data_IF_467332844382
#
_entry.id   IF_467332844382
#
_cell.length_a   1.000
_cell.length_b   1.000
_cell.length_c   1.000
_cell.angle_alpha   90.00
_cell.angle_beta   90.00
_cell.angle_gamma   90.00
#
_symmetry.space_group_name_H-M   'P 1'
#
loop_
_entity.id
_entity.type
_entity.pdbx_description
1 polymer ?
#
# COMPACT_ATOMS: atom_id res chain seq x y z
N UNK A 1 -25.47 19.05 11.65
CA UNK A 1 -24.09 19.03 11.34
C UNK A 1 -23.66 17.39 10.86
N UNK A 2 -23.78 16.47 11.20
CA UNK A 2 -23.83 15.16 10.59
C UNK A 2 -24.32 14.33 9.80
N UNK A 3 -26.04 14.77 9.97
CA UNK A 3 -26.63 14.73 8.86
C UNK A 3 -26.55 15.39 7.60
N UNK A 4 -25.87 16.60 7.25
CA UNK A 4 -25.38 17.68 6.28
C UNK A 4 -24.51 16.61 5.59
N UNK A 5 -23.63 16.05 6.69
CA UNK A 5 -22.09 15.56 6.40
C UNK A 5 -22.74 14.29 5.61
N UNK A 6 -23.55 13.26 6.33
CA UNK A 6 -23.41 12.15 5.16
C UNK A 6 -24.38 12.46 3.83
N UNK A 7 -25.37 13.48 4.01
CA UNK A 7 -25.89 13.89 2.81
C UNK A 7 -24.71 14.18 1.72
N UNK A 8 -24.07 14.89 1.71
CA UNK A 8 -22.96 15.94 1.13
C UNK A 8 -22.10 14.28 0.64
N UNK A 9 -21.81 13.49 1.49
CA UNK A 9 -21.31 12.19 1.02
C UNK A 9 -22.19 10.90 0.47
N UNK A 10 -23.34 11.02 0.10
CA UNK A 10 -24.19 10.11 -0.68
C UNK A 10 -24.18 11.28 -1.91
N UNK A 11 -23.81 12.02 -1.86
CA UNK A 11 -24.17 12.94 -3.04
C UNK A 11 -23.01 11.85 -4.52
N UNK A 12 -23.08 12.02 -5.82
CA UNK A 12 -22.96 11.21 -6.83
C UNK A 12 -21.38 12.40 -7.30
N UNK A 13 -20.56 11.46 -7.72
CA UNK A 13 -19.29 12.27 -8.11
C UNK A 13 -19.15 13.23 -8.97
N UNK A 14 -20.80 13.43 -9.95
CA UNK A 14 -21.01 14.55 -10.72
C UNK A 14 -21.64 15.89 -9.63
N UNK A 15 -22.42 15.52 -8.80
CA UNK A 15 -22.57 16.30 -8.60
C UNK A 15 -21.61 16.64 -7.17
N UNK A 16 -20.74 16.18 -6.94
CA UNK A 16 -19.36 16.36 -5.98
C UNK A 16 -18.60 17.62 -6.59
N UNK A 17 -18.66 17.44 -8.03
CA UNK A 17 -18.20 18.36 -8.92
C UNK A 17 -18.89 19.57 -9.07
N UNK A 18 -19.93 19.42 -9.38
CA UNK A 18 -20.73 20.61 -9.54
C UNK A 18 -20.66 21.69 -8.08
N UNK A 19 -20.55 21.52 -7.07
CA UNK A 19 -20.73 22.31 -5.47
C UNK A 19 -19.43 22.29 -5.32
N UNK A 20 -18.34 21.76 -5.80
CA UNK A 20 -16.86 22.72 -5.45
C UNK A 20 -16.22 23.56 -6.35
N UNK A 21 -17.14 23.50 -7.71
CA UNK A 21 -17.38 25.24 -8.86
C UNK A 21 -17.44 26.21 -7.51
N UNK A 22 -18.81 26.38 -6.97
CA UNK A 22 -19.04 27.45 -6.47
C UNK A 22 -17.88 28.00 -5.24
N UNK A 23 -17.40 26.84 -4.50
CA UNK A 23 -16.40 27.13 -3.34
C UNK A 23 -15.23 27.66 -3.85
N UNK A 24 -15.20 26.61 -4.60
CA UNK A 24 -13.69 27.73 -5.15
C UNK A 24 -13.91 28.98 -5.91
N UNK A 25 -14.90 29.35 -6.64
CA UNK A 25 -14.93 30.77 -7.29
C UNK A 25 -15.35 32.05 -6.08
N UNK A 26 -16.32 31.49 -5.00
CA UNK A 26 -16.18 32.02 -4.13
C UNK A 26 -14.74 32.81 -2.74
N UNK A 27 -14.39 31.49 -3.46
CA UNK A 27 -13.03 31.57 -2.47
C UNK A 27 -11.78 32.48 -3.28
N UNK A 28 -11.52 31.99 -4.70
CA UNK A 28 -10.85 32.96 -5.44
C UNK A 28 -11.55 33.93 -5.44
N UNK A 29 -13.11 34.53 -5.55
CA UNK A 29 -13.54 36.26 -5.27
C UNK A 29 -13.18 36.92 -3.83
N UNK A 30 -12.98 35.77 -2.91
CA UNK A 30 -12.77 36.85 -1.56
C UNK A 30 -10.94 37.06 -1.31
N UNK A 31 -10.62 35.88 -1.80
CA UNK A 31 -8.92 36.37 -1.49
C UNK A 31 -8.45 37.14 -2.47
N UNK A 32 -9.06 37.44 -3.51
CA UNK A 32 -8.80 38.86 -4.87
C UNK A 32 -9.34 39.91 -4.16
N UNK A 33 -10.57 40.30 -3.59
CA UNK A 33 -10.83 41.17 -2.93
C UNK A 33 -10.34 42.02 -1.70
N UNK A 34 -9.56 40.80 -1.01
CA UNK A 34 -8.74 41.34 -0.04
C UNK A 34 -6.89 41.69 -0.16
N UNK A 35 -6.36 41.17 -1.50
CA UNK A 35 -5.21 40.51 -1.34
C UNK A 35 -4.95 41.20 -2.59
N UNK A 36 -5.77 41.78 -3.73
CA UNK A 36 -5.68 42.36 -5.08
C UNK A 36 -3.95 42.44 -5.52
N UNK A 37 -4.19 41.21 -6.04
CA UNK A 37 -2.21 41.21 -6.32
C UNK A 37 -1.79 42.32 -7.46
N UNK A 38 -0.76 42.67 -7.65
CA UNK A 38 -0.08 43.62 -8.06
C UNK A 38 1.12 42.70 -8.85
N UNK A 39 1.64 41.70 -8.61
CA UNK A 39 2.55 40.73 -9.17
C UNK A 39 2.08 40.08 -10.19
N UNK A 40 3.26 39.99 -11.27
CA UNK A 40 2.49 39.11 -12.38
C UNK A 40 3.27 37.86 -12.71
N UNK A 41 2.67 36.89 -13.23
CA UNK A 41 3.20 35.70 -13.47
C UNK A 41 3.67 34.91 -15.09
N UNK A 42 4.46 34.48 -15.17
CA UNK A 42 4.78 34.04 -17.22
C UNK A 42 3.79 32.98 -16.96
N UNK A 43 4.11 32.22 -18.37
CA UNK A 43 2.64 30.92 -18.70
C UNK A 43 3.01 29.70 -17.90
N UNK A 44 4.78 29.95 -18.39
CA UNK A 44 5.03 28.47 -17.46
C UNK A 44 5.17 28.39 -15.54
N UNK A 45 5.34 29.41 -14.80
CA UNK A 45 4.52 28.90 -13.48
C UNK A 45 3.32 28.95 -13.25
N UNK A 46 2.52 29.96 -14.58
CA UNK A 46 1.59 30.05 -14.22
C UNK A 46 0.54 28.60 -14.11
N UNK A 47 1.40 27.74 -15.47
CA UNK A 47 0.79 26.19 -15.42
C UNK A 47 1.33 25.02 -13.84
N UNK A 48 2.34 25.59 -13.76
CA UNK A 48 2.97 24.62 -12.47
C UNK A 48 1.96 25.12 -11.70
N UNK A 49 1.44 25.97 -11.33
CA UNK A 49 0.39 26.81 -10.27
C UNK A 49 -0.77 26.10 -10.65
N UNK A 50 -1.45 25.72 -11.66
CA UNK A 50 -2.24 25.12 -11.72
C UNK A 50 -2.27 23.78 -11.41
N UNK A 51 -1.14 23.07 -11.96
CA UNK A 51 -0.87 21.55 -11.61
C UNK A 51 -0.87 21.72 -9.75
N UNK A 52 -0.33 22.55 -9.04
CA UNK A 52 -0.51 22.64 -8.10
C UNK A 52 -1.97 22.48 -7.24
N UNK A 53 -2.62 23.15 -7.58
CA UNK A 53 -4.08 23.45 -7.50
C UNK A 53 -4.71 22.21 -7.73
N UNK A 54 -4.06 21.45 -8.76
CA UNK A 54 -5.26 19.65 -9.24
C UNK A 54 -4.25 18.69 -7.75
N UNK A 55 -3.22 18.72 -6.97
CA UNK A 55 -2.79 18.43 -6.45
C UNK A 55 -3.52 18.61 -5.28
N UNK A 56 -3.74 20.22 -4.88
CA UNK A 56 -4.72 20.08 -3.58
C UNK A 56 -5.72 19.20 -3.59
N UNK A 57 -6.54 19.26 -4.80
CA UNK A 57 -7.50 19.10 -4.85
C UNK A 57 -7.78 17.53 -5.21
N UNK A 58 -7.00 17.04 -5.65
CA UNK A 58 -6.13 15.34 -5.46
C UNK A 58 -6.57 15.00 -3.92
N UNK A 59 -5.25 15.35 -2.95
CA UNK A 59 -5.54 15.16 -1.71
C UNK A 59 -6.41 15.73 -0.82
N UNK A 60 -7.48 16.32 -1.22
CA UNK A 60 -8.79 16.24 -1.02
C UNK A 60 -9.55 15.32 -1.02
N UNK A 61 -9.41 14.28 -2.13
CA UNK A 61 -10.20 13.17 -1.77
C UNK A 61 -9.61 12.03 -1.57
N UNK A 62 -8.40 11.58 -1.03
CA UNK A 62 -8.17 10.51 0.19
C UNK A 62 -8.79 10.97 1.09
N UNK A 63 -9.10 12.39 1.69
CA UNK A 63 -9.86 12.55 3.41
C UNK A 63 -11.21 11.38 2.70
N UNK A 64 -11.48 11.06 2.07
CA UNK A 64 -12.76 9.83 1.61
C UNK A 64 -12.44 8.62 2.01
N UNK A 65 -11.02 8.37 2.24
CA UNK A 65 -10.76 6.69 2.08
C UNK A 65 -11.43 6.21 3.79
N UNK A 66 -11.69 6.97 4.80
CA UNK A 66 -12.02 6.40 6.10
C UNK A 66 -13.61 6.70 6.47
N UNK A 67 -13.95 6.64 5.00
CA UNK A 67 -15.94 7.62 4.97
C UNK A 67 -16.43 6.61 6.10
N UNK A 68 -16.25 5.14 6.25
CA UNK A 68 -17.35 4.59 6.50
C UNK A 68 -17.08 4.02 7.99
N UNK A 69 -15.57 4.36 8.18
CA UNK A 69 -15.35 4.53 9.98
C UNK A 69 -15.75 6.08 10.61
N UNK A 70 -15.76 7.19 9.86
CA UNK A 70 -16.00 8.42 9.85
C UNK A 70 -17.45 8.33 10.77
N UNK A 71 -18.20 7.57 9.46
CA UNK A 71 -19.89 7.98 9.55
C UNK A 71 -19.92 6.66 11.10
N UNK A 72 -19.70 5.31 11.56
CA UNK A 72 -19.36 4.52 12.12
C UNK A 72 -19.00 5.20 13.42
N UNK A 73 -18.31 6.08 13.92
CA UNK A 73 -18.00 6.74 15.25
C UNK A 73 -18.39 8.21 15.36
N UNK A 74 -19.13 9.13 13.96
CA UNK A 74 -19.61 10.10 14.16
C UNK A 74 -18.82 11.33 14.03
N UNK A 75 -17.81 11.20 13.07
CA UNK A 75 -16.80 12.24 12.87
C UNK A 75 -17.01 12.29 11.32
N UNK A 76 -17.80 12.22 9.88
CA UNK A 76 -17.64 12.99 8.76
C UNK A 76 -18.25 14.16 8.66
N UNK A 77 -18.46 14.90 9.92
CA UNK A 77 -18.19 16.49 9.76
C UNK A 77 -17.09 17.35 9.68
N UNK A 78 -16.29 16.12 10.60
CA UNK A 78 -14.49 16.61 9.78
C UNK A 78 -13.67 15.97 8.79
N UNK A 79 -14.29 15.02 8.38
CA UNK A 79 -13.62 14.94 7.12
C UNK A 79 -14.92 15.87 6.04
N UNK A 80 -15.47 16.08 5.63
CA UNK A 80 -16.15 16.85 5.24
C UNK A 80 -15.71 18.64 5.56
N UNK A 81 -15.87 18.82 6.67
CA UNK A 81 -14.87 20.23 6.85
C UNK A 81 -14.14 20.13 6.22
N UNK A 82 -12.70 19.23 6.50
CA UNK A 82 -11.69 19.51 6.07
C UNK A 82 -11.52 19.92 4.14
N UNK A 83 -12.14 18.80 4.17
CA UNK A 83 -12.60 18.52 2.08
C UNK A 83 -13.03 20.03 1.95
N UNK A 84 -14.08 20.83 2.41
CA UNK A 84 -14.17 21.98 2.10
C UNK A 84 -13.13 23.47 2.02
N UNK A 85 -12.49 22.96 3.24
CA UNK A 85 -11.32 23.84 3.65
C UNK A 85 -10.15 23.96 2.92
N UNK A 86 -9.92 22.48 2.17
CA UNK A 86 -8.75 22.34 1.42
C UNK A 86 -9.88 22.94 -0.66
N UNK A 87 -10.94 22.91 -0.68
CA UNK A 87 -11.38 23.47 -2.14
C UNK A 87 -11.60 25.14 -1.38
N UNK A 88 -11.81 25.37 -0.69
CA UNK A 88 -11.33 26.99 -0.63
C UNK A 88 -10.07 27.24 -0.76
N UNK A 89 -9.11 26.67 -0.46
CA UNK A 89 -7.54 27.02 -0.21
C UNK A 89 -6.67 26.73 -1.73
N UNK A 90 -7.41 25.53 -2.58
CA UNK A 90 -7.29 25.63 -3.83
C UNK A 90 -8.16 26.29 -4.54
N UNK A 91 -8.88 26.99 -4.28
CA UNK A 91 -10.05 27.93 -4.75
C UNK A 91 -8.96 29.70 -4.66
N UNK A 92 -8.98 29.55 -3.57
CA UNK A 92 -7.65 30.93 -3.45
C UNK A 92 -6.58 31.20 -4.15
N UNK A 93 -5.66 29.86 -4.01
CA UNK A 93 -4.65 29.86 -4.72
C UNK A 93 -4.52 29.84 -6.50
N UNK A 94 -6.05 29.34 -6.88
CA UNK A 94 -6.35 29.12 -8.46
C UNK A 94 -6.62 30.67 -8.80
N UNK A 95 -7.25 30.96 -7.72
CA UNK A 95 -7.86 32.95 -7.93
C UNK A 95 -6.28 33.91 -8.24
N UNK A 96 -5.41 33.65 -7.28
CA UNK A 96 -4.27 34.38 -7.21
C UNK A 96 -3.33 34.12 -8.24
N UNK A 97 -3.58 32.67 -8.88
CA UNK A 97 -2.19 32.79 -9.96
C UNK A 97 -2.98 33.25 -11.52
N UNK A 98 -4.42 32.73 -11.38
CA UNK A 98 -5.21 33.36 -12.48
C UNK A 98 -5.10 34.93 -12.86
N UNK A 99 -5.34 35.70 -11.44
CA UNK A 99 -5.26 37.20 -11.25
C UNK A 99 -4.25 37.51 -11.85
N UNK A 100 -3.07 36.87 -10.99
CA UNK A 100 -1.23 37.37 -12.20
C UNK A 100 -1.09 37.22 -12.62
N UNK A 101 -1.71 36.16 -13.68
CA UNK A 101 -1.66 35.72 -15.13
C UNK A 101 -2.24 36.56 -16.20
N UNK A 102 -3.68 36.66 -15.51
CA UNK A 102 -4.07 37.62 -16.39
C UNK A 102 -4.16 39.44 -16.33
N UNK A 103 -3.11 39.28 -15.06
CA UNK A 103 -2.17 40.63 -15.36
C UNK A 103 -0.82 41.02 -16.72
N UNK A 104 -0.10 39.68 -16.52
CA UNK A 104 0.71 39.49 -17.33
C UNK A 104 -0.07 39.82 -18.72
N UNK A 105 -0.78 38.52 -18.83
CA UNK A 105 -1.16 38.90 -20.53
C UNK A 105 -2.61 40.18 -20.77
N UNK A 106 -3.06 40.61 -20.28
CA UNK A 106 -3.86 41.40 -20.61
C UNK A 106 -3.86 42.83 -19.86
N UNK A 107 -2.75 43.10 -19.08
CA UNK A 107 -2.69 44.21 -18.18
C UNK A 107 -3.50 44.48 -17.15
N UNK A 108 -4.64 43.74 -16.78
CA UNK A 108 -5.97 44.03 -15.60
C UNK A 108 -5.76 42.79 -14.76
N UNK A 109 -6.53 42.72 -13.58
CA UNK A 109 -6.44 41.04 -13.06
C UNK A 109 -7.91 40.73 -13.05
N UNK A 110 -8.65 41.53 -14.26
CA UNK A 110 -10.25 41.29 -13.24
C UNK A 110 -10.70 40.23 -14.70
N UNK A 111 -10.03 39.54 -15.37
CA UNK A 111 -10.20 38.15 -16.25
C UNK A 111 -9.59 36.83 -15.40
N UNK A 112 -9.47 37.01 -13.93
CA UNK A 112 -9.06 35.66 -13.47
C UNK A 112 -10.44 34.75 -13.43
N UNK A 113 -10.99 35.06 -13.62
CA UNK A 113 -12.37 34.22 -13.92
C UNK A 113 -12.15 33.33 -15.16
N UNK A 114 -11.26 33.32 -15.99
CA UNK A 114 -10.62 32.88 -17.10
C UNK A 114 -10.32 31.26 -16.43
N UNK A 115 -9.48 31.44 -15.83
CA UNK A 115 -8.28 30.23 -15.11
C UNK A 115 -9.35 29.19 -14.33
N UNK A 116 -10.19 29.91 -13.70
CA UNK A 116 -11.04 28.75 -13.12
C UNK A 116 -11.88 27.90 -14.23
N UNK A 117 -12.29 28.56 -15.37
CA UNK A 117 -12.85 28.20 -16.74
C UNK A 117 -12.23 27.04 -17.88
N UNK A 118 -12.17 25.76 -17.57
CA UNK A 118 -11.30 24.82 -18.40
C UNK A 118 -10.97 25.15 -20.02
N UNK A 119 -11.50 25.73 -20.76
CA UNK A 119 -11.68 25.98 -22.14
C UNK A 119 -10.95 27.50 -22.09
N UNK A 120 -11.32 28.14 -21.04
CA UNK A 120 -10.55 29.78 -21.13
C UNK A 120 -9.57 29.93 -20.88
N UNK A 121 -9.35 29.02 -19.75
CA UNK A 121 -7.75 28.68 -19.08
C UNK A 121 -6.34 28.43 -20.10
N UNK A 122 -6.76 27.55 -20.96
CA UNK A 122 -5.81 27.91 -22.33
C UNK A 122 -5.39 28.59 -22.57
N UNK A 123 -6.53 29.57 -22.62
CA UNK A 123 -6.05 31.34 -22.88
C UNK A 123 -4.68 32.08 -22.24
N UNK A 124 -5.29 31.92 -20.96
CA UNK A 124 -4.30 32.53 -19.90
C UNK A 124 -2.88 31.56 -19.77
N UNK A 125 -3.09 30.12 -20.35
CA UNK A 125 -1.67 29.33 -20.46
C UNK A 125 -0.96 29.91 -21.62
N UNK A 126 -1.51 30.30 -22.77
CA UNK A 126 -1.15 30.37 -24.04
C UNK A 126 -1.13 31.63 -24.26
N UNK A 127 -1.33 32.78 -23.94
CA UNK A 127 -1.24 33.75 -24.04
C UNK A 127 0.24 34.54 -24.09
N UNK A 128 0.73 35.57 -25.28
CA UNK A 128 1.98 36.24 -24.96
C UNK A 128 1.76 37.20 -23.98
N UNK A 129 2.95 37.17 -22.66
CA UNK A 129 3.03 38.46 -21.60
C UNK A 129 3.39 40.04 -22.10
N UNK A 130 2.56 40.71 -21.88
CA UNK A 130 2.93 42.18 -22.37
C UNK A 130 4.12 42.61 -22.00
N UNK A 131 5.16 42.31 -21.01
CA UNK A 131 6.28 42.85 -20.97
C UNK A 131 7.27 42.19 -22.01
N UNK A 132 7.63 43.15 -22.88
CA UNK A 132 8.60 42.84 -23.71
C UNK A 132 9.82 42.54 -22.94
N UNK A 133 9.90 40.73 -22.96
CA UNK A 133 11.11 40.42 -22.45
C UNK A 133 12.44 40.85 -22.68
N UNK A 134 13.38 40.87 -21.96
CA UNK A 134 14.85 41.42 -22.58
C UNK A 134 15.22 40.17 -23.18
N UNK A 135 16.05 39.94 -23.85
CA UNK A 135 16.75 39.02 -24.79
C UNK A 135 17.19 37.21 -24.04
N UNK A 136 16.03 37.02 -24.00
CA UNK A 136 15.69 35.89 -24.63
C UNK A 136 16.34 34.25 -23.82
N UNK A 137 17.69 34.25 -22.94
CA UNK A 137 17.65 33.31 -22.85
C UNK A 137 17.44 32.75 -21.55
N UNK A 138 17.22 33.59 -20.16
CA UNK A 138 16.75 32.96 -19.12
C UNK A 138 15.64 32.57 -18.16
N UNK A 139 14.32 32.88 -19.61
CA UNK A 139 13.12 33.53 -19.51
C UNK A 139 12.04 32.07 -20.29
N UNK A 140 13.08 31.55 -21.11
CA UNK A 140 12.24 30.72 -21.96
C UNK A 140 12.76 29.36 -21.19
N UNK A 141 14.03 29.40 -20.38
CA UNK A 141 14.49 27.63 -19.91
C UNK A 141 13.64 27.58 -18.53
N UNK A 142 13.37 28.68 -18.14
CA UNK A 142 12.29 28.97 -16.42
C UNK A 142 11.42 28.47 -17.03
N UNK A 143 10.43 28.75 -18.28
CA UNK A 143 9.08 28.29 -18.89
C UNK A 143 9.63 26.69 -18.90
N UNK A 144 9.96 26.17 -19.64
CA UNK A 144 10.14 24.87 -19.80
C UNK A 144 10.17 24.36 -18.24
N UNK A 145 11.51 24.44 -17.45
CA UNK A 145 11.41 23.36 -16.55
C UNK A 145 10.83 23.65 -15.81
N UNK A 146 9.71 25.05 -15.48
CA UNK A 146 8.13 24.93 -14.37
C UNK A 146 7.20 24.03 -15.13
N UNK A 147 7.02 24.00 -16.53
CA UNK A 147 6.28 23.45 -17.93
C UNK A 147 6.29 21.55 -17.45
N UNK A 148 7.62 21.42 -17.65
CA UNK A 148 8.23 20.08 -17.23
C UNK A 148 7.93 19.53 -15.71
N UNK A 149 8.21 20.31 -14.76
CA UNK A 149 8.21 19.74 -13.66
C UNK A 149 6.51 20.05 -12.93
N UNK A 150 5.34 20.63 -13.59
CA UNK A 150 4.14 21.11 -13.46
C UNK A 150 3.80 19.43 -14.29
N UNK A 151 4.56 19.17 -15.37
CA UNK A 151 3.64 17.44 -15.79
C UNK A 151 4.22 16.52 -14.90
N UNK A 152 5.09 16.69 -14.54
CA UNK A 152 5.43 15.50 -13.45
C UNK A 152 5.11 15.71 -12.20
N UNK A 153 4.83 16.46 -11.43
CA UNK A 153 3.46 17.19 -10.36
C UNK A 153 2.23 16.56 -10.99
N UNK A 154 1.62 16.24 -11.78
CA UNK A 154 0.55 16.32 -12.48
C UNK A 154 -0.08 14.68 -12.30
N UNK A 155 1.40 13.97 -13.25
CA UNK A 155 1.99 12.40 -13.25
C UNK A 155 1.69 11.80 -11.87
N UNK A 156 2.80 12.51 -11.12
CA UNK A 156 2.63 11.96 -9.62
C UNK A 156 1.51 11.89 -8.91
N UNK A 157 0.21 12.99 -9.03
CA UNK A 157 -0.84 12.95 -8.44
C UNK A 157 -1.84 12.12 -9.54
N UNK A 158 -1.88 11.96 -10.13
CA UNK A 158 -2.53 10.63 -10.91
C UNK A 158 -2.41 9.38 -10.49
N UNK A 159 -0.81 9.03 -10.25
CA UNK A 159 -0.48 7.59 -9.67
C UNK A 159 -1.02 7.86 -8.60
N UNK A 160 -1.25 8.58 -7.60
CA UNK A 160 -1.66 8.53 -6.49
C UNK A 160 -2.94 8.11 -6.34
N UNK A 161 -3.60 8.65 -6.73
CA UNK A 161 -5.43 8.69 -7.38
C UNK A 161 -5.50 7.23 -7.59
N UNK A 162 -4.59 6.87 -8.35
CA UNK A 162 -5.14 5.06 -9.17
C UNK A 162 -4.45 4.32 -7.83
N UNK A 163 -3.25 4.82 -7.23
CA UNK A 163 -2.87 3.89 -5.79
C UNK A 163 -4.33 4.06 -4.85
N UNK A 164 -5.02 5.24 -5.17
CA UNK A 164 -6.05 5.38 -3.84
C UNK A 164 -7.34 4.31 -4.12
N UNK A 165 -7.88 4.80 -5.37
CA UNK A 165 -8.47 3.82 -5.93
C UNK A 165 -8.47 2.02 -5.82
N UNK A 166 -7.17 1.84 -6.02
CA UNK A 166 -7.09 0.51 -5.64
C UNK A 166 -7.33 -0.30 -4.17
N UNK A 167 -6.65 0.51 -3.49
CA UNK A 167 -7.26 0.52 -1.76
C UNK A 167 -8.44 0.60 -1.66
N UNK A 168 -8.89 1.14 -2.57
CA UNK A 168 -10.76 1.90 -1.93
C UNK A 168 -11.27 0.65 -2.63
N UNK A 169 -10.99 0.02 -3.57
CA UNK A 169 -11.83 -1.17 -4.33
C UNK A 169 -11.21 -2.55 -3.42
N UNK A 170 -10.09 -2.93 -2.90
CA UNK A 170 -9.54 -3.43 -2.35
C UNK A 170 -10.23 -4.01 -1.22
N UNK A 171 -10.78 -2.41 -0.36
CA UNK A 171 -11.03 -1.91 0.74
C UNK A 171 -12.62 -2.52 1.03
N UNK A 172 -12.97 -1.78 0.42
CA UNK A 172 -14.81 -2.30 -0.18
C UNK A 172 -15.18 -3.81 -0.56
N UNK A 173 -14.50 -4.37 -1.67
CA UNK A 173 -14.54 -5.68 -2.04
C UNK A 173 -14.30 -6.37 -0.46
N UNK A 174 -13.31 -6.45 0.61
CA UNK A 174 -13.39 -6.96 1.65
C UNK A 174 -14.93 -6.68 2.86
N UNK A 175 -15.24 -5.65 2.61
CA UNK A 175 -16.61 -5.02 3.46
C UNK A 175 -17.74 -5.89 2.58
N UNK A 176 -18.02 -6.36 1.41
CA UNK A 176 -18.96 -6.45 0.75
C UNK A 176 -18.98 -8.17 0.73
N UNK A 177 -17.69 -8.29 0.83
CA UNK A 177 -17.83 -10.22 1.34
C UNK A 177 -17.90 -10.37 2.47
N UNK A 178 -17.85 -9.40 3.42
CA UNK A 178 -18.59 -9.65 4.85
C UNK A 178 -19.88 -9.13 5.04
N UNK A 179 -20.61 -8.29 3.59
CA UNK A 179 -21.88 -8.40 4.06
C UNK A 179 -23.00 -9.38 3.43
N UNK A 180 -22.36 -9.77 2.05
CA UNK A 180 -22.80 -10.65 1.68
C UNK A 180 -22.55 -12.40 1.83
N UNK A 181 -22.12 -12.78 3.52
CA UNK A 181 -22.74 -13.57 4.02
C UNK A 181 -23.80 -13.35 4.75
N UNK A 182 -24.95 -14.56 4.33
CA UNK A 182 -26.59 -14.61 4.68
C UNK A 182 -26.22 -13.96 5.93
N UNK A 183 -27.40 -12.89 6.55
CA UNK A 183 -27.17 -13.01 7.98
C UNK A 183 -27.57 -14.33 8.43
N UNK A 184 -27.20 -14.64 9.70
CA UNK A 184 -27.22 -16.04 10.08
C UNK A 184 -28.67 -16.16 10.27
N UNK A 185 -28.85 -17.86 10.68
CA UNK A 185 -30.82 -17.36 10.77
C UNK A 185 -31.05 -16.63 12.16
N UNK A 186 -31.53 -16.14 12.47
CA UNK A 186 -31.76 -15.46 13.79
C UNK A 186 -31.80 -16.85 14.96
N UNK A 187 -30.71 -16.37 15.26
CA UNK A 187 -30.46 -17.25 16.75
C UNK A 187 -31.90 -16.85 17.71
N UNK A 188 -32.06 -17.59 18.49
CA UNK A 188 -33.23 -17.60 19.59
C UNK A 188 -32.62 -16.69 20.15
N UNK A 189 -33.19 -15.68 20.78
CA UNK A 189 -32.43 -14.06 21.23
C UNK A 189 -31.48 -14.30 22.49
N UNK A 190 -30.25 -14.14 22.03
CA UNK A 190 -29.13 -14.28 22.74
C UNK A 190 -29.07 -13.00 23.52
N UNK A 191 -29.39 -13.40 24.96
CA UNK A 191 -29.12 -12.05 26.11
C UNK A 191 -28.08 -11.07 25.18
N UNK A 192 -28.20 -9.84 25.51
CA UNK A 192 -26.97 -9.27 25.13
C UNK A 192 -25.88 -9.56 25.36
N UNK A 193 -24.70 -10.30 24.34
CA UNK A 193 -23.37 -10.22 24.57
C UNK A 193 -22.65 -9.58 24.11
N UNK A 194 -21.43 -8.45 24.77
CA UNK A 194 -20.87 -7.84 24.02
C UNK A 194 -20.17 -7.97 23.04
N UNK A 195 -19.85 -7.37 22.20
CA UNK A 195 -18.97 -7.81 21.00
C UNK A 195 -17.64 -8.62 21.49
N UNK A 196 -17.05 -8.14 23.16
CA UNK A 196 -16.25 -9.28 23.38
C UNK A 196 -16.65 -10.36 23.84
N UNK A 197 -17.59 -10.37 24.08
CA UNK A 197 -18.10 -12.13 24.51
C UNK A 197 -18.10 -12.82 23.44
N UNK A 198 -18.53 -12.27 22.78
CA UNK A 198 -18.94 -13.41 21.62
C UNK A 198 -17.22 -13.65 20.92
N UNK A 199 -16.80 -12.45 20.76
CA UNK A 199 -14.85 -12.83 20.38
C UNK A 199 -14.18 -13.76 21.34
N UNK A 200 -14.43 -13.96 22.56
CA UNK A 200 -13.89 -14.87 23.68
C UNK A 200 -14.45 -16.09 23.41
N UNK A 201 -15.91 -16.53 23.18
CA UNK A 201 -16.13 -17.71 22.59
C UNK A 201 -15.73 -18.49 21.57
N UNK A 202 -15.87 -17.78 20.49
CA UNK A 202 -15.28 -18.17 19.30
C UNK A 202 -13.69 -18.81 19.33
N UNK A 203 -13.07 -17.92 19.85
CA UNK A 203 -11.40 -18.07 20.93
C UNK A 203 -11.03 -19.38 21.41
N UNK A 204 -12.34 -19.49 22.48
CA UNK A 204 -12.31 -20.59 23.33
C UNK A 204 -12.90 -22.16 22.37
N UNK A 205 -14.14 -21.49 20.98
CA UNK A 205 -14.16 -23.13 20.50
C UNK A 205 -13.57 -23.60 19.53
N UNK A 206 -12.65 -22.12 19.03
CA UNK A 206 -11.45 -22.55 18.43
C UNK A 206 -10.29 -23.56 18.60
N UNK A 207 -10.14 -22.56 20.00
CA UNK A 207 -8.51 -23.45 20.35
C UNK A 207 -9.26 -24.95 21.12
N UNK A 208 -10.34 -25.02 21.38
CA UNK A 208 -10.97 -26.44 22.35
C UNK A 208 -10.71 -28.07 20.74
N UNK A 209 -11.12 -27.11 19.63
CA UNK A 209 -11.18 -28.00 18.48
C UNK A 209 -10.15 -28.25 17.83
N UNK A 210 -8.97 -27.68 18.06
CA UNK A 210 -7.28 -28.27 17.78
C UNK A 210 -7.14 -29.61 18.34
N UNK A 211 -6.38 -30.89 18.12
CA UNK A 211 -6.30 -31.86 18.70
C UNK A 211 -4.56 -31.64 18.63
N UNK A 212 -4.82 -31.89 20.20
CA UNK A 212 -4.01 -31.59 21.11
C UNK A 212 -3.60 -33.46 21.88
N UNK A 213 -2.55 -34.04 22.01
CA UNK A 213 -0.95 -32.90 21.74
C UNK A 213 -0.74 -33.22 20.08
N UNK A 214 -0.10 -32.61 19.46
CA UNK A 214 -0.03 -32.71 18.16
C UNK A 214 1.93 -32.01 17.94
N UNK A 215 2.49 -33.08 16.92
CA UNK A 215 3.81 -33.20 17.13
C UNK A 215 3.93 -32.24 15.78
N UNK A 216 4.84 -31.10 15.69
CA UNK A 216 5.28 -30.02 14.28
C UNK A 216 6.52 -30.50 13.81
N UNK A 217 7.36 -30.84 14.92
CA UNK A 217 8.12 -31.33 13.86
C UNK A 217 9.27 -32.28 15.36
N UNK A 218 10.05 -32.91 14.96
CA UNK A 218 10.68 -33.89 15.75
C UNK A 218 11.29 -33.38 17.15
N UNK A 219 11.47 -32.53 17.19
CA UNK A 219 12.11 -31.35 18.60
C UNK A 219 10.54 -30.79 19.22
N UNK A 220 9.74 -30.26 18.13
CA UNK A 220 8.56 -29.13 18.86
C UNK A 220 7.23 -29.87 19.07
N UNK A 221 6.51 -30.05 20.19
CA UNK A 221 5.46 -30.42 20.15
C UNK A 221 4.25 -29.65 20.95
N UNK A 222 2.86 -29.01 20.13
CA UNK A 222 2.27 -28.57 20.87
C UNK A 222 1.49 -29.32 21.82
N UNK A 223 1.84 -28.83 23.71
CA UNK A 223 0.65 -29.06 23.83
C UNK A 223 -0.31 -28.57 24.95
N UNK A 224 -0.29 -27.39 24.58
CA UNK A 224 -1.66 -26.43 24.69
C UNK A 224 -2.11 -25.57 23.85
N UNK A 225 -3.64 -25.18 23.90
CA UNK A 225 -4.30 -24.02 23.48
C UNK A 225 -5.23 -23.38 24.25
N UNK A 226 -4.81 -22.31 24.54
CA UNK A 226 -5.86 -21.52 25.64
C UNK A 226 -6.47 -20.26 25.26
N UNK A 227 -7.18 -20.20 25.21
CA UNK A 227 -7.75 -18.71 24.73
C UNK A 227 -7.97 -17.69 25.99
N UNK A 228 -7.29 -16.52 26.47
CA UNK A 228 -7.35 -15.55 26.93
C UNK A 228 -7.66 -14.38 26.70
N UNK A 229 -9.09 -13.97 27.16
CA UNK A 229 -9.62 -12.52 26.35
C UNK A 229 -9.72 -12.68 25.15
N UNK A 230 -8.80 -11.79 24.65
CA UNK A 230 -8.62 -11.36 23.01
C UNK A 230 -7.54 -12.09 22.62
N UNK A 231 -6.78 -12.77 23.14
CA UNK A 231 -5.20 -14.18 22.66
C UNK A 231 -5.42 -15.67 22.67
N UNK A 232 -4.88 -15.81 21.54
CA UNK A 232 -5.33 -17.31 21.87
C UNK A 232 -3.52 -17.54 21.98
N UNK A 233 -3.82 -18.40 23.35
CA UNK A 233 -2.49 -18.67 23.62
C UNK A 233 -1.95 -20.57 23.07
N UNK A 234 -1.27 -20.54 22.65
CA UNK A 234 -0.60 -21.51 21.85
C UNK A 234 1.21 -22.26 22.85
N UNK A 235 0.92 -22.79 23.30
CA UNK A 235 1.97 -23.30 24.16
C UNK A 235 2.38 -24.62 23.71
N UNK A 236 3.99 -24.64 23.28
CA UNK A 236 4.71 -25.46 22.41
C UNK A 236 5.87 -26.12 23.59
N UNK A 237 6.47 -27.02 23.40
CA UNK A 237 7.53 -27.97 23.91
C UNK A 237 8.41 -28.41 23.36
N UNK A 238 9.81 -27.63 23.64
CA UNK A 238 10.98 -27.95 22.90
C UNK A 238 11.98 -29.66 23.27
N UNK A 239 11.90 -30.34 22.47
CA UNK A 239 12.89 -31.27 23.36
C UNK A 239 14.12 -31.38 23.35
N UNK A 240 14.72 -30.51 22.51
CA UNK A 240 16.45 -29.81 23.05
C UNK A 240 16.44 -28.49 22.87
N UNK A 241 16.90 -27.66 23.82
CA UNK A 241 16.94 -26.54 24.31
C UNK A 241 18.57 -25.90 23.53
N UNK A 242 18.32 -25.21 22.48
CA UNK A 242 19.10 -24.45 21.35
C UNK A 242 18.93 -23.17 21.19
N UNK A 243 19.08 -21.96 21.16
CA UNK A 243 19.10 -20.66 20.90
C UNK A 243 18.64 -20.50 19.50
N UNK A 244 19.49 -20.91 18.61
CA UNK A 244 19.58 -21.15 17.18
C UNK A 244 18.23 -21.78 16.81
N UNK A 245 18.03 -22.52 17.61
CA UNK A 245 16.26 -24.19 17.23
C UNK A 245 15.07 -22.64 17.78
N UNK A 246 15.55 -21.89 18.98
CA UNK A 246 14.34 -21.15 19.51
C UNK A 246 14.04 -19.61 18.61
N UNK A 247 14.92 -19.51 18.27
CA UNK A 247 14.94 -17.91 17.47
C UNK A 247 13.79 -18.55 15.67
N UNK A 248 14.92 -19.85 15.37
CA UNK A 248 14.06 -20.32 14.32
C UNK A 248 12.19 -20.46 14.52
N UNK A 249 12.30 -20.99 15.75
CA UNK A 249 10.59 -21.42 16.02
C UNK A 249 10.11 -19.89 15.86
N UNK A 250 10.48 -19.39 16.78
CA UNK A 250 9.63 -17.78 16.63
C UNK A 250 9.55 -16.97 15.42
N UNK A 251 10.32 -17.11 14.43
CA UNK A 251 10.02 -16.70 13.51
C UNK A 251 9.31 -17.39 12.18
N UNK A 252 9.65 -18.66 12.40
CA UNK A 252 8.21 -19.53 11.52
C UNK A 252 6.78 -19.32 12.30
N UNK A 253 7.30 -18.85 13.10
CA UNK A 253 5.22 -18.90 14.25
C UNK A 253 5.14 -18.28 13.63
N UNK A 254 5.02 -16.94 13.90
CA UNK A 254 5.01 -15.57 13.39
C UNK A 254 4.63 -15.47 12.11
N UNK A 255 5.59 -15.62 11.06
CA UNK A 255 5.03 -16.18 9.91
C UNK A 255 3.90 -16.66 9.47
N UNK A 256 3.97 -18.37 9.84
CA UNK A 256 2.90 -19.04 9.72
C UNK A 256 1.33 -18.39 9.97
N UNK A 257 1.64 -18.07 11.11
CA UNK A 257 0.19 -17.09 11.72
C UNK A 257 -0.25 -16.16 10.71
N UNK A 258 0.60 -15.50 10.71
CA UNK A 258 0.21 -14.10 9.41
C UNK A 258 0.03 -14.84 8.28
N UNK A 259 -0.37 -15.56 7.79
CA UNK A 259 -0.18 -16.22 6.01
C UNK A 259 -1.08 -17.25 6.29
N UNK A 260 -1.60 -17.88 7.13
CA UNK A 260 -2.36 -18.85 7.37
C UNK A 260 -3.83 -18.23 6.96
N UNK A 261 -4.81 -18.54 6.35
CA UNK A 261 -5.90 -18.29 6.18
C UNK A 261 -6.72 -18.17 7.47
N UNK A 262 -7.20 -19.26 8.34
CA UNK A 262 -7.96 -19.41 9.36
C UNK A 262 -7.62 -18.07 10.16
N UNK A 263 -6.24 -17.63 10.24
CA UNK A 263 -6.01 -16.54 11.83
C UNK A 263 -6.08 -15.54 10.71
N UNK A 264 -6.34 -14.71 9.42
CA UNK A 264 -6.48 -13.72 8.63
C UNK A 264 -7.89 -13.74 9.51
N UNK A 265 -9.10 -14.28 9.60
CA UNK A 265 -10.40 -13.68 10.48
C UNK A 265 -10.27 -13.68 11.18
N UNK A 266 -9.53 -14.44 12.86
CA UNK A 266 -9.89 -14.15 13.46
C UNK A 266 -8.46 -12.32 14.21
N UNK A 267 -7.47 -12.51 13.09
CA UNK A 267 -6.87 -11.05 12.99
C UNK A 267 -8.03 -10.00 12.80
N UNK A 268 -8.90 -10.08 12.11
CA UNK A 268 -9.98 -9.21 11.13
C UNK A 268 -10.74 -9.14 12.38
N UNK A 269 -10.88 -9.35 13.39
CA UNK A 269 -12.31 -9.52 14.63
C UNK A 269 -11.02 -9.02 15.83
N UNK A 270 -9.88 -8.56 15.72
CA UNK A 270 -8.78 -8.35 16.73
C UNK A 270 -8.33 -9.00 17.49
N UNK A 271 -8.40 -10.49 17.37
CA UNK A 271 -7.61 -11.16 17.85
C UNK A 271 -6.35 -11.18 18.03
N UNK A 272 -5.46 -11.66 18.76
CA UNK A 272 -4.13 -11.48 19.20
C UNK A 272 -3.74 -13.83 19.51
N UNK A 273 -2.27 -13.62 18.64
CA UNK A 273 -2.18 -15.52 18.68
C UNK A 273 -0.90 -14.82 19.52
N UNK A 274 -0.86 -15.95 20.62
CA UNK A 274 0.84 -16.17 21.54
C UNK A 274 1.27 -17.11 21.17
N UNK A 275 2.32 -17.66 21.14
CA UNK A 275 3.08 -18.81 21.17
C UNK A 275 3.52 -18.57 22.52
N UNK A 276 3.91 -19.67 22.81
CA UNK A 276 4.86 -20.08 24.15
C UNK A 276 5.59 -21.10 24.05
N UNK A 277 6.87 -20.83 23.98
CA UNK A 277 7.97 -22.34 23.78
C UNK A 277 8.53 -22.17 25.19
N UNK A 278 7.91 -24.14 25.64
CA UNK A 278 8.32 -24.18 26.63
C UNK A 278 9.61 -25.02 27.17
N UNK A 279 10.71 -24.94 27.59
CA UNK A 279 11.66 -26.02 28.11
C UNK A 279 10.66 -27.49 28.78
N UNK A 280 11.79 -28.18 28.88
CA UNK A 280 11.36 -29.55 29.36
C UNK A 280 10.82 -29.70 31.27
N UNK A 281 11.14 -28.05 31.66
CA UNK A 281 10.54 -27.99 33.03
C UNK A 281 10.15 -27.22 32.93
N UNK A 282 9.31 -26.55 31.71
CA UNK A 282 8.48 -25.84 32.02
C UNK A 282 7.94 -24.55 31.91
N UNK A 283 9.54 -23.70 31.85
CA UNK A 283 9.34 -22.55 31.97
C UNK A 283 9.48 -22.04 30.14
N UNK A 284 9.03 -20.59 30.03
CA UNK A 284 8.92 -19.69 28.77
C UNK A 284 10.30 -19.80 28.63
N UNK A 285 11.16 -19.64 27.58
CA UNK A 285 12.72 -19.98 26.72
C UNK A 285 12.29 -19.00 25.49
N UNK A 286 11.13 -18.85 25.02
CA UNK A 286 10.88 -17.72 24.09
C UNK A 286 9.48 -17.81 23.75
N UNK A 287 8.69 -16.69 23.27
CA UNK A 287 7.34 -16.49 22.83
C UNK A 287 7.60 -15.44 21.23
N UNK A 288 6.36 -16.02 20.62
CA UNK A 288 6.07 -15.61 19.67
C UNK A 288 4.75 -14.74 19.30
N UNK A 289 4.84 -13.80 18.93
CA UNK A 289 2.97 -12.83 19.16
C UNK A 289 2.89 -12.50 17.58
N UNK A 290 1.35 -12.86 17.08
CA UNK A 290 0.93 -12.38 15.89
C UNK A 290 -0.77 -11.30 16.34
N UNK A 291 -0.80 -10.20 15.32
CA UNK A 291 -1.91 -9.69 15.52
C UNK A 291 -2.09 -8.72 13.58
N UNK A 292 -2.78 -8.42 13.52
CA UNK A 292 -3.27 -7.90 12.27
C UNK A 292 -1.98 -6.77 11.87
N UNK A 293 -1.38 -5.65 12.81
CA UNK A 293 -0.61 -4.84 12.52
C UNK A 293 0.77 -5.30 12.66
N UNK A 294 0.79 -6.50 13.68
CA UNK A 294 2.40 -7.12 13.43
C UNK A 294 2.31 -7.50 12.48
N UNK A 295 1.21 -8.24 11.86
CA UNK A 295 1.53 -9.14 10.79
C UNK A 295 1.51 -8.50 9.51
N UNK A 296 1.25 -7.00 9.06
CA UNK A 296 1.04 -6.39 8.57
C UNK A 296 2.95 -5.36 8.05
N UNK A 297 3.10 -5.44 9.58
CA UNK A 297 4.79 -4.53 9.75
C UNK A 297 5.32 -5.64 9.10
N UNK A 298 5.58 -7.06 9.52
CA UNK A 298 6.35 -8.25 9.01
C UNK A 298 6.55 -8.03 7.53
N UNK A 299 5.28 -8.31 7.32
CA UNK A 299 4.96 -8.58 5.87
C UNK A 299 5.95 -7.50 5.10
N UNK A 300 5.97 -6.02 5.44
CA UNK A 300 6.22 -5.16 4.61
C UNK A 300 8.15 -4.92 4.96
N UNK A 301 8.67 -5.49 6.09
CA UNK A 301 9.81 -6.19 6.12
C UNK A 301 10.35 -6.78 5.92
N UNK A 302 9.99 -7.99 5.19
CA UNK A 302 10.18 -9.08 4.50
C UNK A 302 10.47 -8.53 2.91
N UNK A 303 9.22 -7.63 2.57
CA UNK A 303 9.02 -6.76 1.21
C UNK A 303 10.28 -5.92 1.28
N UNK A 304 10.71 -5.34 1.90
CA UNK A 304 12.03 -4.32 2.14
C UNK A 304 13.14 -5.26 1.97
N UNK A 305 13.49 -6.39 3.22
CA UNK A 305 14.21 -7.30 2.73
C UNK A 305 14.39 -7.95 2.01
N UNK A 306 13.78 -8.49 0.89
CA UNK A 306 13.72 -8.89 -0.53
C UNK A 306 14.44 -8.37 -1.42
N UNK A 307 13.81 -6.33 -1.23
CA UNK A 307 14.10 -5.40 -2.62
C UNK A 307 15.89 -5.11 -2.10
N UNK A 308 16.50 -5.21 -1.19
CA UNK A 308 17.37 -5.30 -0.50
C UNK A 308 18.95 -5.77 -1.24
N UNK A 309 18.11 -7.12 -0.33
CA UNK A 309 18.80 -8.50 -0.64
C UNK A 309 18.80 -8.74 -2.33
N UNK A 310 17.86 -8.55 -3.15
CA UNK A 310 17.54 -8.22 -5.16
C UNK A 310 18.92 -7.06 -5.16
N UNK A 311 18.61 -5.93 -5.13
CA UNK A 311 19.87 -4.73 -5.19
C UNK A 311 21.45 -5.21 -4.92
N UNK A 312 21.56 -6.36 -3.95
CA UNK A 312 22.59 -6.32 -3.20
C UNK A 312 23.40 -7.68 -4.00
N UNK A 313 22.53 -8.50 -4.79
CA UNK A 313 23.14 -9.42 -5.93
C UNK A 313 23.79 -8.96 -7.02
N UNK A 314 24.82 -9.30 -6.63
CA UNK A 314 25.83 -8.68 -7.45
C UNK A 314 25.94 -9.25 -8.88
N UNK A 315 26.46 -9.19 -10.20
CA UNK A 315 26.39 -10.23 -11.38
C UNK A 315 27.22 -10.87 -11.12
N UNK A 316 27.20 -12.08 -11.34
CA UNK A 316 28.22 -13.32 -11.31
C UNK A 316 28.54 -14.06 -12.70
N UNK A 317 29.54 -14.09 -13.37
CA UNK A 317 29.83 -14.67 -14.29
C UNK A 317 30.80 -16.23 -13.39
N UNK A 318 30.15 -17.39 -14.32
CA UNK A 318 30.30 -18.70 -13.68
C UNK A 318 31.99 -18.94 -14.67
N UNK A 319 33.00 -19.30 -14.26
CA UNK A 319 33.70 -19.95 -14.87
C UNK A 319 34.44 -20.62 -15.88
N UNK A 320 32.86 -21.05 -16.60
CA UNK A 320 32.84 -20.87 -17.82
C UNK A 320 32.19 -20.59 -18.84
N UNK A 321 31.16 -19.19 -18.54
CA UNK A 321 31.01 -18.22 -19.60
C UNK A 321 29.43 -18.75 -20.13
N UNK A 322 29.21 -19.63 -19.70
CA UNK A 322 28.15 -20.14 -20.37
C UNK A 322 26.69 -20.24 -19.68
N UNK A 323 26.68 -20.19 -18.09
CA UNK A 323 25.49 -19.73 -17.37
C UNK A 323 26.54 -18.64 -16.58
N UNK A 324 25.17 -17.33 -16.20
CA UNK A 324 25.75 -16.06 -14.96
C UNK A 324 24.38 -15.93 -14.51
N UNK A 325 24.71 -15.26 -12.91
CA UNK A 325 23.43 -14.75 -12.63
C UNK A 325 23.98 -12.79 -13.33
N UNK A 326 22.52 -12.81 -13.92
CA UNK A 326 22.57 -11.03 -14.31
C UNK A 326 22.53 -9.96 -13.38
N UNK A 327 21.42 -10.47 -12.85
CA UNK A 327 21.13 -9.41 -11.38
C UNK A 327 19.70 -10.12 -10.86
N UNK A 328 19.45 -9.27 -9.36
CA UNK A 328 17.91 -9.78 -9.02
C UNK A 328 17.23 -8.65 -9.21
N UNK A 329 15.51 -8.82 -8.78
CA UNK A 329 14.56 -8.11 -9.03
C UNK A 329 14.20 -8.50 -7.95
N UNK A 330 12.95 -7.89 -7.04
CA UNK A 330 11.67 -7.87 -6.39
C UNK A 330 10.73 -7.42 -6.19
N UNK A 331 9.52 -8.20 -6.69
CA UNK A 331 8.28 -7.53 -6.37
C UNK A 331 7.28 -8.77 -5.95
N UNK A 332 5.59 -8.10 -5.70
CA UNK A 332 4.28 -9.34 -5.45
C UNK A 332 5.00 -10.65 -5.02
N UNK A 333 5.71 -10.68 -4.11
CA UNK A 333 6.60 -11.86 -3.53
C UNK A 333 7.03 -12.75 -4.73
N UNK A 334 7.88 -12.41 -5.30
CA UNK A 334 8.53 -12.95 -6.06
C UNK A 334 9.80 -12.73 -6.58
N UNK A 335 10.78 -13.03 -6.08
CA UNK A 335 12.62 -12.84 -5.92
C UNK A 335 13.01 -13.32 -7.40
N UNK A 336 13.07 -12.74 -8.20
CA UNK A 336 13.21 -12.81 -9.32
C UNK A 336 15.00 -13.29 -9.61
N UNK A 337 15.77 -13.78 -9.96
CA UNK A 337 17.01 -14.14 -10.46
C UNK A 337 17.37 -14.03 -12.02
N UNK A 338 17.62 -12.88 -12.55
CA UNK A 338 17.99 -13.34 -13.76
C UNK A 338 19.05 -14.03 -14.12
N UNK A 339 19.27 -14.72 -15.22
CA UNK A 339 20.17 -15.57 -15.26
C UNK A 339 20.78 -15.67 -17.12
N UNK A 340 21.82 -15.65 -17.30
CA UNK A 340 22.27 -15.56 -18.77
C UNK A 340 22.60 -17.36 -19.59
N UNK A 341 22.14 -17.50 -20.18
CA UNK A 341 21.88 -19.04 -21.00
C UNK A 341 22.34 -19.04 -22.39
N UNK A 342 22.48 -19.91 -23.10
CA UNK A 342 22.62 -20.44 -24.55
C UNK A 342 21.21 -20.13 -25.13
N UNK A 343 20.93 -20.08 -26.15
CA UNK A 343 19.99 -20.48 -26.38
C UNK A 343 19.90 -21.62 -27.55
N UNK A 344 19.13 -22.57 -27.42
CA UNK A 344 18.25 -23.13 -25.97
C UNK A 344 18.70 -22.87 -24.26
N UNK A 345 17.57 -22.86 -23.63
CA UNK A 345 18.37 -23.30 -22.49
C UNK A 345 18.28 -24.49 -22.08
N UNK A 346 19.35 -24.47 -21.82
CA UNK A 346 20.14 -26.05 -20.96
C UNK A 346 18.77 -27.02 -20.67
N UNK A 347 18.76 -27.94 -21.04
CA UNK A 347 17.83 -28.49 -20.29
C UNK A 347 17.64 -28.83 -18.40
N UNK A 348 18.72 -29.47 -18.36
CA UNK A 348 19.69 -29.39 -17.15
C UNK A 348 20.00 -28.43 -16.19
N UNK A 349 19.57 -27.28 -16.73
CA UNK A 349 19.84 -25.95 -15.57
C UNK A 349 19.18 -25.64 -15.09
N UNK A 350 17.77 -26.27 -14.87
CA UNK A 350 16.39 -25.93 -14.87
C UNK A 350 16.05 -26.84 -13.36
N UNK A 351 16.52 -27.81 -13.84
CA UNK A 351 16.59 -28.88 -12.62
C UNK A 351 17.55 -28.49 -11.39
N UNK A 352 18.80 -28.32 -12.06
CA UNK A 352 19.59 -28.06 -11.24
C UNK A 352 19.80 -26.96 -10.25
N UNK A 353 18.81 -25.97 -10.90
CA UNK A 353 18.56 -24.58 -10.25
C UNK A 353 17.57 -24.72 -9.39
N UNK A 354 16.48 -25.49 -9.93
CA UNK A 354 15.51 -25.83 -8.92
C UNK A 354 16.39 -27.20 -7.57
N UNK A 355 16.63 -27.48 -7.60
CA UNK A 355 17.43 -28.68 -6.42
C UNK A 355 18.29 -27.37 -5.72
N UNK A 356 19.31 -26.42 -6.70
CA UNK A 356 19.62 -25.53 -5.80
C UNK A 356 19.37 -24.79 -4.84
N UNK A 357 18.13 -24.17 -5.50
CA UNK A 357 17.26 -23.13 -4.12
C UNK A 357 16.15 -24.16 -3.26
N UNK A 358 16.00 -25.04 -3.05
CA UNK A 358 15.48 -25.79 -2.39
C UNK A 358 16.42 -26.27 -1.01
N UNK A 359 17.50 -26.18 -1.57
CA UNK A 359 18.77 -27.43 -0.86
C UNK A 359 19.38 -25.96 -0.30
N UNK A 360 19.33 -24.70 -0.47
CA UNK A 360 20.40 -23.90 0.33
C UNK A 360 19.47 -23.24 1.41
N UNK A 361 19.87 -22.84 2.45
CA UNK A 361 19.05 -22.43 3.72
C UNK A 361 18.67 -21.21 3.32
N UNK A 362 19.74 -20.16 2.41
CA UNK A 362 19.72 -19.22 2.13
C UNK A 362 18.03 -18.49 1.36
N UNK A 363 17.61 -19.82 0.24
CA UNK A 363 16.21 -19.25 -0.69
C UNK A 363 15.01 -20.29 0.26
N UNK A 364 15.84 -21.66 1.56
CA UNK A 364 14.41 -22.10 2.12
C UNK A 364 13.81 -21.02 3.22
N UNK A 365 14.97 -19.91 3.28
CA UNK A 365 14.28 -18.77 4.24
C UNK A 365 13.58 -18.29 3.92
N UNK A 366 13.93 -17.83 2.53
CA UNK A 366 12.71 -16.99 1.43
C UNK A 366 11.09 -17.75 1.28
N UNK A 367 11.68 -18.83 0.81
CA UNK A 367 10.46 -19.92 0.79
C UNK A 367 9.68 -20.07 1.50
N UNK A 368 10.04 -20.05 3.36
CA UNK A 368 9.47 -20.10 4.37
C UNK A 368 8.73 -19.00 4.54
N UNK A 369 9.15 -17.92 4.02
CA UNK A 369 9.03 -16.63 4.52
C UNK A 369 7.34 -16.27 3.20
N UNK A 370 7.32 -17.45 2.68
CA UNK A 370 6.37 -17.55 1.27
C UNK A 370 6.96 -16.23 0.00
N UNK A 371 8.26 -16.53 -0.05
CA UNK A 371 8.72 -15.80 -1.24
C UNK A 371 8.85 -16.96 -2.31
N UNK A 372 8.13 -16.59 -3.74
CA UNK A 372 8.23 -17.36 -4.71
C UNK A 372 9.76 -16.82 -5.69
N UNK A 373 10.81 -18.31 -5.83
CA UNK A 373 12.08 -17.87 -6.30
C UNK A 373 11.88 -17.80 -8.17
N UNK A 374 11.51 -16.87 -8.72
CA UNK A 374 11.89 -16.74 -9.99
C UNK A 374 13.35 -17.08 -10.82
N UNK A 375 13.80 -18.19 -11.70
CA UNK A 375 14.77 -17.74 -12.09
C UNK A 375 14.16 -17.38 -13.91
N UNK A 376 14.63 -15.98 -14.37
CA UNK A 376 14.48 -15.54 -15.54
C UNK A 376 15.90 -15.65 -16.44
N UNK A 377 15.97 -17.12 -17.39
CA UNK A 377 16.60 -16.86 -18.36
C UNK A 377 16.55 -15.67 -19.55
N UNK A 378 17.46 -15.31 -19.90
CA UNK A 378 18.17 -14.31 -20.78
C UNK A 378 19.17 -14.53 -21.86
N UNK A 379 19.54 -14.17 -22.94
CA UNK A 379 20.79 -14.00 -23.86
C UNK A 379 21.11 -12.89 -23.34
N UNK A 380 22.44 -13.13 -23.38
CA UNK A 380 23.67 -12.16 -22.94
C UNK A 380 23.40 -10.57 -23.57
N UNK A 381 21.79 -10.32 -24.86
CA UNK A 381 21.72 -9.10 -25.02
C UNK A 381 20.26 -8.94 -24.44
N UNK A 382 19.72 -9.60 -22.92
CA UNK A 382 18.72 -9.30 -22.58
C UNK A 382 17.17 -9.86 -22.56
N UNK A 383 17.72 -10.45 -24.26
CA UNK A 383 16.20 -11.21 -24.73
C UNK A 383 16.03 -12.32 -23.74
N UNK A 384 14.73 -12.69 -23.35
CA UNK A 384 14.10 -13.68 -22.52
C UNK A 384 13.83 -14.85 -23.34
N UNK A 385 13.95 -16.06 -22.65
CA UNK A 385 14.08 -16.95 -23.03
C UNK A 385 12.77 -18.04 -22.54
N UNK A 386 13.11 -18.40 -21.22
CA UNK A 386 12.19 -19.15 -20.01
C UNK A 386 12.39 -18.68 -18.93
N UNK A 387 11.41 -19.13 -17.95
CA UNK A 387 11.29 -19.01 -16.73
C UNK A 387 11.03 -20.09 -15.78
N UNK A 388 11.47 -20.34 -14.38
CA UNK A 388 11.48 -21.40 -13.71
C UNK A 388 11.17 -20.63 -12.28
N UNK A 389 9.80 -21.27 -11.93
CA UNK A 389 9.32 -20.72 -10.53
C UNK A 389 9.77 -21.99 -9.53
N UNK A 390 9.85 -21.29 -8.35
CA UNK A 390 10.13 -22.70 -7.16
C UNK A 390 9.40 -22.20 -6.22
N UNK A 391 8.77 -22.17 -5.38
CA UNK A 391 8.06 -22.56 -4.36
C UNK A 391 7.90 -23.23 -3.17
N UNK A 392 7.64 -23.12 -1.80
CA UNK A 392 7.30 -23.56 -1.18
C UNK A 392 6.79 -25.27 -0.55
N UNK A 393 5.83 -25.49 -1.66
CA UNK A 393 5.58 -26.32 -1.71
C UNK A 393 6.17 -27.20 -2.79
N UNK A 394 7.01 -26.68 -4.03
CA UNK A 394 7.45 -27.32 -5.24
C UNK A 394 9.07 -28.32 -4.06
N UNK A 395 9.32 -27.22 -3.39
CA UNK A 395 10.43 -27.79 -2.57
C UNK A 395 10.15 -28.98 -1.33
N UNK A 396 9.40 -28.92 -1.13
CA UNK A 396 8.76 -30.22 -0.22
C UNK A 396 8.77 -29.52 1.13
N UNK A 397 8.77 -28.16 1.05
CA UNK A 397 9.05 -27.77 2.50
C UNK A 397 7.75 -27.37 2.96
N UNK A 398 7.63 -28.39 4.66
CA UNK A 398 6.21 -27.80 5.26
C UNK A 398 5.87 -26.63 5.82
N UNK A 399 5.07 -25.92 5.28
CA UNK A 399 4.41 -24.66 5.73
C UNK A 399 3.59 -25.00 7.15
N UNK A 400 3.51 -26.37 7.37
CA UNK A 400 1.78 -26.69 8.62
C UNK A 400 2.48 -26.79 9.78
N UNK A 401 4.11 -26.77 9.57
CA UNK A 401 4.98 -26.98 11.17
C UNK A 401 4.63 -25.68 11.91
#
# INVERSE_FOLDING_TARGET
MEEFARELLELSMFMRILWSWPVMVFSAWAILAITKPTWKIGGGAYFFGCCLVFVILYASTLLYLPEQLAIEHGYAHVIVGTHIAMMMLAGAVAGLFSAARSRDAYGENDRWLMGLMPVANLALVFDKGQEKTKPIDDTILTNIIMTLAGLGVLISATQLDRIAEKRFEQFSFSLALQAAQPPPPPPPPPEPQTQSEAIQAALKRYGASRTIPQNFDRNVRLTAVVADGYTLIYRYRIGNDNEAERQQWQDLTEFTWCNANDYKELFAFGATLQGELLDRTGNIVRSANADAVGCNLDNLKIDAEMAERAKAEKTFATTNGELGISGASYANRVYTITIFSPDPVPALAKDVMRKNWCNREEYKSMLRKGVTIRGQFETKSGRPLETVDVNVIECGIDTDS
#
